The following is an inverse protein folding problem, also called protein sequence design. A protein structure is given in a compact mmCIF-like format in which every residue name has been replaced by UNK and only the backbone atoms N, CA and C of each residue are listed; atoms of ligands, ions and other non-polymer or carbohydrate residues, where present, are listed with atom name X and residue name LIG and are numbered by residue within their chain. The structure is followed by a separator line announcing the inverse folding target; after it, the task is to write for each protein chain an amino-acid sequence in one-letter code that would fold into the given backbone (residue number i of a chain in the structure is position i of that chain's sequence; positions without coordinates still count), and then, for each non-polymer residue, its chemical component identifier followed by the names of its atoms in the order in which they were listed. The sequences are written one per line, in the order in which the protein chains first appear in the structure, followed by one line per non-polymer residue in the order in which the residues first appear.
data_IF_518542290615
#
_entry.id   IF_518542290615
#
_cell.length_a   1.000
_cell.length_b   1.000
_cell.length_c   1.000
_cell.angle_alpha   90.00
_cell.angle_beta   90.00
_cell.angle_gamma   90.00
#
_symmetry.space_group_name_H-M   'P 1'
#
loop_
_entity.id
_entity.type
_entity.pdbx_description
1 polymer ?
#
# COMPACT_ATOMS: atom_id res chain seq x y z
N UNK A 1 -39.65 -49.74 36.92
CA UNK A 1 -39.36 -49.07 36.14
C UNK A 1 -38.08 -47.01 36.37
N UNK A 2 -36.74 -48.12 36.95
CA UNK A 2 -36.32 -46.82 37.49
C UNK A 2 -34.29 -47.11 37.48
N UNK A 3 -33.74 -47.46 35.74
CA UNK A 3 -32.27 -47.69 35.72
C UNK A 3 -32.30 -46.95 34.58
N UNK A 4 -32.84 -45.96 34.47
CA UNK A 4 -32.19 -45.34 33.27
C UNK A 4 -32.14 -43.74 33.19
N UNK A 5 -31.92 -43.57 34.57
CA UNK A 5 -31.74 -42.09 35.31
C UNK A 5 -30.46 -41.72 35.53
N UNK A 6 -29.76 -43.12 36.27
CA UNK A 6 -28.25 -42.95 37.22
C UNK A 6 -27.21 -42.56 35.74
N UNK A 7 -27.18 -43.74 34.60
CA UNK A 7 -26.42 -43.45 33.31
C UNK A 7 -25.65 -42.13 33.11
N UNK A 8 -27.22 -41.02 32.46
CA UNK A 8 -27.28 -40.12 32.00
C UNK A 8 -26.32 -38.91 33.02
N UNK A 9 -26.42 -39.07 34.11
CA UNK A 9 -26.28 -37.99 35.13
C UNK A 9 -24.49 -38.29 35.22
N UNK A 10 -24.34 -39.29 35.77
CA UNK A 10 -23.06 -40.29 35.39
C UNK A 10 -21.94 -39.48 34.29
N UNK A 11 -22.08 -39.47 33.03
CA UNK A 11 -21.67 -38.96 31.83
C UNK A 11 -21.44 -37.61 31.64
N UNK A 12 -22.69 -36.73 31.97
CA UNK A 12 -22.28 -35.59 32.13
C UNK A 12 -21.19 -34.62 32.87
N UNK A 13 -20.89 -35.80 34.42
CA UNK A 13 -19.91 -35.13 35.17
C UNK A 13 -18.58 -35.46 34.32
N UNK A 14 -18.14 -36.64 33.61
CA UNK A 14 -16.68 -36.84 32.81
C UNK A 14 -16.53 -35.92 31.87
N UNK A 15 -17.57 -35.50 30.90
CA UNK A 15 -17.38 -34.36 29.83
C UNK A 15 -17.56 -32.62 30.33
N UNK A 16 -17.96 -32.65 31.41
CA UNK A 16 -17.86 -31.20 32.02
C UNK A 16 -16.87 -30.78 32.46
N UNK A 17 -15.46 -31.34 33.06
CA UNK A 17 -14.34 -30.68 32.87
C UNK A 17 -13.48 -30.68 31.46
N UNK A 18 -13.50 -31.51 30.39
CA UNK A 18 -13.24 -31.10 29.03
C UNK A 18 -13.92 -30.14 28.36
N UNK A 19 -15.38 -30.01 28.90
CA UNK A 19 -15.87 -28.48 28.36
C UNK A 19 -15.26 -27.41 28.55
N UNK A 20 -14.76 -27.39 30.14
CA UNK A 20 -14.56 -26.00 30.66
C UNK A 20 -13.12 -25.98 30.25
N UNK A 21 -11.77 -27.41 29.97
CA UNK A 21 -10.99 -26.80 29.57
C UNK A 21 -10.70 -26.50 27.86
N UNK A 22 -12.10 -26.69 27.23
CA UNK A 22 -11.79 -26.35 25.70
C UNK A 22 -12.53 -25.12 25.79
N UNK A 23 -13.71 -24.55 26.90
CA UNK A 23 -13.61 -23.11 26.98
C UNK A 23 -11.98 -22.25 27.28
N UNK A 24 -11.48 -22.60 28.35
CA UNK A 24 -10.25 -22.18 28.59
C UNK A 24 -8.96 -22.30 27.47
N UNK A 25 -9.15 -23.22 27.11
CA UNK A 25 -8.42 -23.15 25.27
C UNK A 25 -8.59 -22.54 24.37
N UNK A 26 -10.01 -21.73 24.12
CA UNK A 26 -10.36 -21.10 23.38
C UNK A 26 -9.83 -19.38 24.20
N UNK A 27 -8.65 -19.23 24.27
CA UNK A 27 -8.10 -18.00 24.26
C UNK A 27 -8.69 -16.95 23.55
N UNK A 28 -9.41 -16.25 24.07
CA UNK A 28 -9.67 -15.13 23.37
C UNK A 28 -8.75 -14.21 22.47
N UNK A 29 -8.81 -14.52 21.16
CA UNK A 29 -8.02 -14.05 20.56
C UNK A 29 -8.13 -12.09 20.64
N UNK A 30 -7.69 -11.22 21.44
CA UNK A 30 -7.53 -10.17 21.29
C UNK A 30 -6.93 -10.18 20.16
N UNK A 31 -7.66 -9.48 18.72
CA UNK A 31 -6.65 -9.27 17.27
C UNK A 31 -6.55 -7.99 18.07
N UNK A 32 -5.26 -7.27 17.51
CA UNK A 32 -4.41 -6.40 17.90
C UNK A 32 -4.93 -5.11 17.96
N UNK A 33 -5.45 -4.99 19.63
CA UNK A 33 -6.64 -3.89 19.48
C UNK A 33 -5.92 -2.22 20.12
N UNK A 34 -4.48 -2.53 20.30
CA UNK A 34 -3.55 -1.48 20.15
C UNK A 34 -3.20 -0.72 18.60
N UNK A 35 -3.37 -1.71 17.68
CA UNK A 35 -3.37 -1.15 16.15
C UNK A 35 -4.54 -0.92 15.79
N UNK A 36 -5.61 -1.12 16.12
CA UNK A 36 -7.00 -0.74 15.65
C UNK A 36 -7.22 0.79 16.70
N UNK A 37 -6.91 1.16 17.68
CA UNK A 37 -6.85 2.20 18.60
C UNK A 37 -5.79 2.97 17.89
N UNK A 38 -4.31 2.99 17.12
CA UNK A 38 -3.81 3.55 16.66
C UNK A 38 -4.52 4.06 15.44
N UNK A 39 -4.77 3.08 14.25
CA UNK A 39 -5.81 3.29 13.47
C UNK A 39 -6.96 4.62 13.51
N UNK A 40 -7.48 4.48 14.65
CA UNK A 40 -8.70 5.35 15.08
C UNK A 40 -7.95 6.37 15.34
N UNK A 41 -6.71 6.55 16.24
CA UNK A 41 -6.67 7.80 16.66
C UNK A 41 -6.03 8.73 15.46
N UNK A 42 -5.26 8.19 14.96
CA UNK A 42 -4.53 8.91 13.35
C UNK A 42 -5.13 9.18 12.70
N UNK A 43 -6.46 8.58 11.97
CA UNK A 43 -7.40 8.69 10.86
C UNK A 43 -8.76 9.43 11.23
N UNK A 44 -9.22 9.42 12.53
CA UNK A 44 -10.51 10.21 12.25
C UNK A 44 -10.50 11.78 12.06
N UNK A 45 -9.29 12.41 12.35
CA UNK A 45 -9.48 13.89 12.22
C UNK A 45 -8.33 13.85 10.87
N UNK A 46 -7.82 12.90 10.18
CA UNK A 46 -6.78 13.62 8.83
C UNK A 46 -7.68 13.52 7.70
N UNK A 47 -7.39 15.19 7.55
CA UNK A 47 -7.86 15.27 6.37
C UNK A 47 -6.92 15.05 5.25
N UNK A 48 -7.22 13.98 4.36
CA UNK A 48 -6.28 13.54 3.08
C UNK A 48 -6.33 14.34 2.46
N UNK A 49 -7.04 15.91 1.77
CA UNK A 49 -7.19 16.62 0.67
C UNK A 49 -6.29 17.61 1.66
N UNK A 50 -5.42 17.37 2.24
CA UNK A 50 -4.40 18.74 2.89
C UNK A 50 -3.16 18.15 3.03
N UNK A 51 -2.29 18.26 1.93
CA UNK A 51 -0.99 18.34 1.84
C UNK A 51 -0.23 18.25 3.47
N UNK A 52 0.74 17.67 3.84
CA UNK A 52 1.00 17.30 5.11
C UNK A 52 2.73 17.93 4.98
N UNK A 53 2.68 19.18 5.12
CA UNK A 53 3.59 20.42 4.99
C UNK A 53 3.17 21.32 6.44
N UNK A 54 3.63 21.59 7.39
CA UNK A 54 3.29 22.85 8.41
C UNK A 54 3.27 23.67 7.13
N UNK A 55 4.01 24.82 6.58
CA UNK A 55 3.84 25.79 5.87
C UNK A 55 3.71 25.85 5.00
N UNK A 56 3.08 26.30 3.96
CA UNK A 56 2.99 26.58 2.64
C UNK A 56 4.31 26.36 1.60
N UNK A 57 5.05 27.06 2.06
CA UNK A 57 6.54 27.38 1.56
C UNK A 57 7.50 26.03 1.99
N UNK A 58 6.97 24.79 2.60
CA UNK A 58 8.24 24.05 3.25
C UNK A 58 7.75 23.02 1.86
N UNK A 59 8.66 22.39 1.57
CA UNK A 59 8.66 21.37 0.14
C UNK A 59 8.24 20.13 1.06
N UNK A 60 7.54 19.22 0.30
CA UNK A 60 8.03 17.39 0.69
C UNK A 60 8.57 17.46 -0.74
N UNK A 61 9.48 16.13 0.13
CA UNK A 61 10.23 15.53 -0.88
C UNK A 61 10.06 13.88 -0.97
N UNK A 62 9.17 13.84 -2.09
CA UNK A 62 9.12 12.05 -2.48
C UNK A 62 9.94 11.58 -2.95
N UNK A 63 10.43 10.23 -2.75
CA UNK A 63 11.78 9.52 -3.09
C UNK A 63 10.83 7.97 -4.03
N UNK A 64 10.51 8.61 -5.34
CA UNK A 64 10.46 7.20 -6.40
C UNK A 64 11.74 6.31 -6.63
N UNK A 65 10.68 5.25 -6.58
CA UNK A 65 11.58 3.90 -7.39
C UNK A 65 10.67 2.91 -8.18
N UNK A 66 11.20 2.91 -9.51
CA UNK A 66 10.15 2.11 -10.16
C UNK A 66 10.87 0.62 -10.66
N UNK A 67 10.23 0.05 -10.30
CA UNK A 67 11.16 -2.08 -10.32
C UNK A 67 9.99 -2.05 -11.86
N UNK A 68 10.88 -2.67 -13.20
CA UNK A 68 10.11 -3.03 -13.86
C UNK A 68 9.98 -4.78 -13.59
N UNK A 69 8.38 -4.74 -13.64
CA UNK A 69 8.45 -6.80 -13.46
C UNK A 69 8.36 -7.24 -14.74
N UNK A 70 7.87 -6.52 -15.88
CA UNK A 70 7.88 -7.36 -17.09
C UNK A 70 7.78 -6.29 -18.28
N UNK A 71 7.99 -6.74 -19.63
CA UNK A 71 7.67 -5.94 -20.81
C UNK A 71 6.53 -6.54 -21.15
N UNK A 72 5.32 -6.00 -21.71
CA UNK A 72 3.99 -6.83 -21.99
C UNK A 72 4.52 -6.99 -23.29
N UNK A 73 4.64 -6.13 -23.75
CA UNK A 73 4.32 -5.57 -25.64
C UNK A 73 4.92 -4.56 -25.81
N UNK A 74 5.81 -4.78 -27.47
CA UNK A 74 6.13 -3.81 -27.90
C UNK A 74 5.28 -3.44 -29.62
N UNK A 75 5.29 -2.55 -29.88
CA UNK A 75 4.55 -2.39 -31.38
C UNK A 75 5.33 -1.03 -31.67
N UNK A 76 6.57 -2.05 -33.21
CA UNK A 76 7.83 -1.20 -33.33
C UNK A 76 7.14 0.04 -34.31
N UNK A 77 6.12 -0.35 -34.96
CA UNK A 77 5.47 0.44 -36.30
C UNK A 77 5.08 1.66 -35.29
N UNK A 78 4.51 1.73 -34.50
CA UNK A 78 3.82 2.73 -33.45
C UNK A 78 4.55 3.08 -32.62
N UNK A 79 5.95 2.90 -32.18
CA UNK A 79 6.67 3.20 -31.83
C UNK A 79 6.19 2.86 -29.82
N UNK A 80 5.61 2.42 -29.74
CA UNK A 80 4.79 1.85 -28.29
C UNK A 80 5.01 0.96 -27.65
N UNK A 81 5.96 1.10 -26.30
CA UNK A 81 6.07 -0.15 -25.50
C UNK A 81 4.52 0.04 -24.09
N UNK A 82 4.48 -1.18 -23.74
CA UNK A 82 3.76 -1.17 -22.34
C UNK A 82 4.72 -2.67 -21.61
N UNK A 83 4.36 -2.13 -20.53
CA UNK A 83 5.40 -2.13 -19.79
C UNK A 83 4.73 -2.84 -17.97
N UNK A 84 5.22 -3.82 -17.53
CA UNK A 84 3.96 -3.81 -15.92
C UNK A 84 5.25 -3.31 -15.31
N UNK A 85 5.03 -2.25 -14.17
CA UNK A 85 6.26 -1.48 -13.33
C UNK A 85 5.19 -1.60 -11.95
N UNK A 86 6.28 -1.98 -10.94
CA UNK A 86 6.25 -1.33 -9.75
C UNK A 86 6.73 -0.21 -9.15
N UNK A 87 5.81 0.94 -9.00
CA UNK A 87 6.08 2.27 -8.45
C UNK A 87 6.24 3.09 -6.94
N UNK A 88 7.06 2.26 -6.61
CA UNK A 88 7.75 2.24 -4.98
C UNK A 88 7.65 4.05 -5.00
N UNK A 89 6.97 4.34 -3.96
CA UNK A 89 6.92 6.10 -3.29
C UNK A 89 6.52 6.48 -1.87
N UNK A 90 8.07 6.70 -1.57
CA UNK A 90 8.09 7.21 -0.06
C UNK A 90 8.24 8.79 0.16
N UNK A 91 7.28 8.78 0.85
CA UNK A 91 7.65 10.57 1.48
C UNK A 91 7.43 10.34 3.44
N UNK A 92 6.72 11.84 3.93
CA UNK A 92 7.22 11.68 5.19
C UNK A 92 5.64 12.52 5.54
N UNK A 93 4.61 12.15 6.57
CA UNK A 93 3.75 12.89 7.11
C UNK A 93 3.60 12.92 8.19
N UNK A 94 3.79 14.24 9.31
CA UNK A 94 4.05 14.89 10.21
C UNK A 94 2.92 14.19 11.50
N UNK A 95 2.26 14.41 10.63
CA UNK A 95 0.51 14.06 11.34
C UNK A 95 0.33 12.46 11.51
N UNK A 96 1.15 11.71 10.31
CA UNK A 96 1.19 10.24 10.95
C UNK A 96 1.82 9.83 11.74
N UNK A 97 2.82 11.02 12.64
CA UNK A 97 3.51 10.01 13.50
C UNK A 97 3.19 9.43 14.77
N UNK A 98 3.39 8.56 15.45
CA UNK A 98 3.25 8.17 16.63
C UNK A 98 4.65 7.59 17.64
N UNK A 99 4.13 7.35 18.79
CA UNK A 99 4.94 6.77 19.55
C UNK A 99 4.86 5.39 19.92
N UNK A 100 5.79 4.23 19.36
CA UNK A 100 5.26 2.60 19.19
C UNK A 100 4.81 2.18 21.12
N UNK A 101 5.46 2.82 22.20
CA UNK A 101 5.47 3.18 23.71
C UNK A 101 3.70 2.91 23.81
N UNK A 102 2.92 3.71 23.29
CA UNK A 102 1.82 4.25 23.87
C UNK A 102 0.55 2.98 22.78
N UNK A 103 0.98 2.51 22.04
CA UNK A 103 0.42 1.08 21.38
C UNK A 103 1.18 0.09 21.22
N UNK A 104 1.05 -0.40 22.25
CA UNK A 104 1.51 -1.84 22.38
C UNK A 104 2.98 -2.50 21.90
N UNK A 105 3.76 -1.14 21.60
CA UNK A 105 5.11 -1.14 20.50
C UNK A 105 4.77 -1.68 19.04
N UNK A 106 3.58 -0.90 19.05
CA UNK A 106 3.15 -0.97 17.28
C UNK A 106 3.76 -0.20 16.45
N UNK A 107 4.87 -0.27 15.49
CA UNK A 107 5.98 0.45 14.84
C UNK A 107 5.17 0.21 13.20
N UNK A 108 4.58 -0.45 12.81
CA UNK A 108 3.58 -0.01 11.73
C UNK A 108 2.58 -0.43 11.61
N UNK A 109 1.71 0.85 10.61
CA UNK A 109 0.45 0.36 10.18
C UNK A 109 0.22 0.06 8.75
N UNK A 110 -0.97 -0.14 8.40
CA UNK A 110 -0.90 -1.02 7.07
C UNK A 110 -2.75 0.12 6.80
N UNK A 111 -2.50 1.02 6.19
CA UNK A 111 -3.56 1.38 5.54
C UNK A 111 -4.08 1.42 4.15
N UNK A 112 -5.64 1.24 3.77
CA UNK A 112 -5.72 1.91 2.91
C UNK A 112 -5.00 3.28 1.93
N UNK A 113 -4.59 3.37 0.72
CA UNK A 113 -4.60 4.55 0.30
C UNK A 113 -5.14 5.82 0.66
N UNK A 114 -6.72 5.25 0.07
CA UNK A 114 -7.17 6.24 -0.18
C UNK A 114 -7.64 7.32 0.93
N UNK A 115 -7.77 6.41 2.42
CA UNK A 115 -7.73 7.53 3.56
C UNK A 115 -6.77 8.25 3.91
N UNK A 116 -5.38 8.61 3.14
CA UNK A 116 -4.29 9.50 3.67
C UNK A 116 -4.28 10.02 2.39
N UNK A 117 -2.97 11.18 2.48
CA UNK A 117 -2.57 11.97 1.43
C UNK A 117 -1.93 11.22 0.90
N UNK A 118 -2.01 10.96 -0.49
CA UNK A 118 -1.28 10.67 -1.46
C UNK A 118 -0.62 11.64 -2.71
N UNK A 119 0.59 11.78 -3.02
CA UNK A 119 1.41 12.54 -4.01
C UNK A 119 0.08 12.45 -5.51
N UNK A 120 -0.07 13.39 -6.00
CA UNK A 120 -0.14 13.01 -7.39
C UNK A 120 0.97 12.84 -8.76
N UNK A 121 0.98 11.45 -8.76
CA UNK A 121 1.77 10.82 -9.91
C UNK A 121 1.63 10.60 -11.49
N UNK A 122 2.04 11.52 -12.21
CA UNK A 122 1.74 11.31 -13.79
C UNK A 122 2.72 11.09 -14.64
N UNK A 123 2.67 10.24 -15.33
CA UNK A 123 3.04 9.68 -16.59
C UNK A 123 3.36 10.42 -17.69
N UNK A 124 4.22 11.68 -18.04
CA UNK A 124 4.36 12.52 -18.96
C UNK A 124 4.38 11.73 -20.22
N UNK A 125 5.05 10.93 -20.41
CA UNK A 125 5.51 10.58 -22.53
C UNK A 125 3.96 9.23 -22.41
N UNK A 126 2.84 9.60 -21.43
CA UNK A 126 2.07 8.69 -21.37
C UNK A 126 1.01 8.42 -22.97
N UNK A 127 1.61 7.45 -23.92
CA UNK A 127 0.81 6.74 -25.49
C UNK A 127 -0.63 6.86 -25.00
N UNK A 128 -1.22 6.48 -23.81
CA UNK A 128 -2.38 6.45 -23.90
C UNK A 128 -2.99 7.74 -22.98
N UNK A 129 -4.74 8.47 -23.40
CA UNK A 129 -5.10 9.24 -22.59
C UNK A 129 -5.12 9.19 -20.38
N UNK A 130 -5.39 8.14 -20.49
CA UNK A 130 -5.63 7.32 -18.99
C UNK A 130 -4.32 6.90 -18.21
N UNK A 131 -4.16 7.38 -17.35
CA UNK A 131 -2.87 6.74 -16.09
C UNK A 131 -3.82 6.15 -15.18
N UNK A 132 -3.73 4.87 -15.57
CA UNK A 132 -4.96 3.99 -14.78
C UNK A 132 -3.97 2.86 -13.56
N UNK A 133 -3.92 3.53 -12.39
CA UNK A 133 -3.59 2.82 -11.29
C UNK A 133 -4.24 2.18 -11.01
N UNK A 134 -4.79 0.87 -11.48
CA UNK A 134 -5.91 -0.19 -11.65
C UNK A 134 -6.31 -0.60 -9.67
N UNK A 135 -5.24 -0.49 -9.57
CA UNK A 135 -5.05 -2.02 -8.01
C UNK A 135 -5.07 -0.67 -6.77
N UNK A 136 -6.21 -0.63 -6.16
CA UNK A 136 -6.03 -0.22 -4.58
C UNK A 136 -5.54 -0.82 -3.39
N UNK A 137 -3.77 -0.65 -3.44
CA UNK A 137 -3.20 -1.29 -2.09
C UNK A 137 -2.81 -0.72 -1.13
N UNK A 138 -3.00 -1.31 -0.06
CA UNK A 138 -2.54 -0.80 1.34
C UNK A 138 -0.96 0.21 1.48
N UNK A 139 -1.04 1.02 1.67
CA UNK A 139 -0.37 1.90 2.29
C UNK A 139 0.92 1.59 3.36
N UNK A 140 1.74 1.33 3.66
CA UNK A 140 2.37 0.97 5.10
C UNK A 140 3.03 2.89 5.88
N UNK A 141 2.52 2.90 6.69
CA UNK A 141 3.30 3.89 7.53
C UNK A 141 3.93 3.18 8.85
N UNK A 142 4.81 3.98 8.86
CA UNK A 142 6.03 3.57 10.11
C UNK A 142 5.56 4.66 10.90
N UNK A 143 5.70 4.68 12.40
CA UNK A 143 5.98 5.23 13.54
C UNK A 143 6.65 6.78 13.65
N UNK A 144 7.87 6.82 12.57
CA UNK A 144 8.28 8.00 12.57
C UNK A 144 7.99 8.92 11.28
N UNK A 145 6.09 8.78 11.44
CA UNK A 145 5.37 9.10 10.10
C UNK A 145 6.13 8.95 8.69
N UNK A 146 6.69 7.93 8.59
CA UNK A 146 7.35 7.84 7.12
C UNK A 146 6.33 7.01 6.67
N UNK A 147 5.80 7.31 5.20
CA UNK A 147 4.80 6.32 4.21
C UNK A 147 5.63 5.90 3.24
N UNK A 148 5.26 4.31 3.00
CA UNK A 148 5.94 4.14 1.49
C UNK A 148 4.52 3.40 1.06
N UNK A 149 4.29 3.77 -0.43
CA UNK A 149 3.22 2.98 -1.09
C UNK A 149 4.05 2.60 -2.36
N UNK A 150 3.43 1.38 -2.59
CA UNK A 150 4.02 0.61 -3.76
C UNK A 150 2.95 0.13 -4.63
N UNK A 151 2.17 0.55 -5.50
CA UNK A 151 1.08 0.20 -6.09
C UNK A 151 1.78 -0.45 -7.30
N UNK A 152 1.12 -1.97 -8.26
CA UNK A 152 1.54 -1.96 -9.34
C UNK A 152 0.94 -0.99 -10.41
N UNK A 153 1.54 -0.60 -11.81
CA UNK A 153 0.81 0.17 -12.83
C UNK A 153 1.70 -0.55 -13.97
N UNK A 154 0.35 -0.05 -15.00
CA UNK A 154 0.84 -0.40 -16.60
C UNK A 154 1.19 1.03 -17.21
N UNK A 155 2.55 0.97 -17.62
CA UNK A 155 3.03 1.62 -18.72
C UNK A 155 2.72 1.65 -19.75
N UNK A 156 2.05 2.72 -20.90
CA UNK A 156 2.08 2.79 -22.12
C UNK A 156 3.00 4.09 -22.62
N UNK A 157 4.35 4.07 -23.03
CA UNK A 157 5.14 4.90 -23.15
C UNK A 157 5.41 4.94 -24.42
N UNK A 158 5.97 5.84 -25.10
CA UNK A 158 6.16 6.46 -26.81
C UNK A 158 7.77 6.09 -26.49
N UNK A 159 8.36 5.16 -27.27
CA UNK A 159 9.25 4.80 -27.08
C UNK A 159 10.22 4.85 -28.61
N UNK A 160 11.41 5.51 -29.13
CA UNK A 160 12.12 5.66 -30.31
C UNK A 160 12.98 3.74 -30.29
N UNK A 161 12.22 3.12 -31.01
CA UNK A 161 13.14 2.09 -31.22
C UNK A 161 13.53 1.95 -32.58
N UNK A 162 15.10 1.88 -32.56
CA UNK A 162 15.75 2.02 -33.78
C UNK A 162 16.40 0.99 -34.04
N UNK A 163 15.77 0.11 -35.22
CA UNK A 163 16.08 -1.00 -35.99
C UNK A 163 17.43 -1.03 -36.56
N UNK A 164 18.04 -0.22 -36.63
CA UNK A 164 19.38 -0.61 -37.22
C UNK A 164 20.40 -1.74 -37.16
N UNK A 165 20.53 -2.06 -35.80
CA UNK A 165 21.37 -3.46 -35.41
C UNK A 165 21.01 -4.01 -34.59
N UNK A 166 19.61 -4.58 -35.16
CA UNK A 166 18.87 -5.84 -34.87
C UNK A 166 20.04 -7.43 -35.31
N UNK A 167 20.26 -7.97 -34.31
CA UNK A 167 19.48 -8.65 -33.51
C UNK A 167 20.54 -8.21 -31.84
N UNK A 168 21.65 -7.69 -31.77
CA UNK A 168 22.34 -7.22 -30.73
C UNK A 168 22.05 -5.21 -30.33
N UNK A 169 20.81 -5.09 -30.49
CA UNK A 169 20.57 -3.76 -30.06
C UNK A 169 20.60 -2.90 -28.62
N UNK A 170 21.64 -2.29 -28.36
CA UNK A 170 21.74 -1.29 -27.14
C UNK A 170 20.49 -1.18 -26.57
N UNK A 171 19.48 -1.32 -27.17
CA UNK A 171 18.02 -0.65 -26.77
C UNK A 171 18.06 -0.50 -24.72
N UNK A 172 19.20 -0.12 -24.34
CA UNK A 172 18.96 0.24 -22.73
C UNK A 172 18.61 1.84 -23.02
N UNK A 173 18.10 1.89 -22.26
CA UNK A 173 17.85 3.79 -21.70
C UNK A 173 17.14 4.47 -22.58
N UNK A 174 15.12 4.21 -23.00
CA UNK A 174 14.63 5.25 -23.07
C UNK A 174 13.46 5.53 -22.16
N UNK A 175 13.10 4.27 -21.18
CA UNK A 175 12.35 4.13 -20.04
C UNK A 175 12.68 5.37 -18.85
N UNK A 176 13.82 5.38 -18.23
CA UNK A 176 14.36 5.82 -17.58
C UNK A 176 14.53 7.40 -17.32
N UNK A 177 14.98 7.80 -18.73
CA UNK A 177 15.16 9.17 -18.80
C UNK A 177 13.13 10.13 -19.40
N UNK A 178 12.50 9.15 -19.61
CA UNK A 178 11.01 9.85 -20.08
C UNK A 178 10.31 10.15 -18.64
N UNK A 179 10.31 9.30 -17.52
CA UNK A 179 9.27 9.43 -16.43
C UNK A 179 9.73 11.09 -16.06
N UNK A 180 9.40 12.05 -16.39
CA UNK A 180 9.92 13.55 -15.49
C UNK A 180 8.76 13.65 -14.60
N UNK A 181 8.41 12.81 -13.64
CA UNK A 181 7.84 13.59 -12.75
C UNK A 181 7.50 14.54 -12.58
N UNK A 182 6.33 15.64 -13.21
CA UNK A 182 6.44 16.76 -12.42
C UNK A 182 5.08 16.74 -11.48
N UNK A 183 5.51 16.91 -9.84
CA UNK A 183 4.76 17.38 -9.27
C UNK A 183 3.84 18.33 -9.96
N UNK A 184 2.74 18.29 -10.16
CA UNK A 184 2.00 19.31 -10.97
C UNK A 184 1.64 20.19 -9.11
N UNK A 185 2.32 21.02 -8.72
CA UNK A 185 1.69 22.47 -7.92
C UNK A 185 0.83 22.47 -8.60
N UNK A 186 -0.16 22.30 -7.85
CA UNK A 186 -1.15 23.12 -8.33
C UNK A 186 -1.44 24.02 -7.20
N UNK A 187 -0.74 25.47 -8.30
CA UNK A 187 -1.27 26.98 -7.59
C UNK A 187 -2.10 26.79 -8.55
N UNK A 188 -3.41 26.59 -8.21
CA UNK A 188 -4.70 27.43 -8.38
C UNK A 188 -5.34 28.35 -6.72
N UNK A 189 -4.97 28.99 -6.57
CA UNK A 189 -5.39 30.26 -6.03
C UNK A 189 -6.99 30.46 -6.52
#
# INVERSE_FOLDING_TARGET
MAISAVSAVSVAKFYLPFFLCLTFLLKYSNGNEDAKRLYDDLLTNYNRHKRPAESPLEPITIRLKLRLSQIIDVHEIDQIMTCSVWVKQVWTDRKLKWNPEDYGGVSVLYVPYEMIWVPDIVLYNNADSHYNITISTKATLHHSGQVTWEPPAIFKSLCQIDVQWFPFDASQIALLTQITLSTHHRLHS
#
